data_IF_695784844975
#
_entry.id   IF_695784844975
#
_cell.length_a   1.000
_cell.length_b   1.000
_cell.length_c   1.000
_cell.angle_alpha   90.00
_cell.angle_beta   90.00
_cell.angle_gamma   90.00
#
_symmetry.space_group_name_H-M   'P 1'
#
loop_
_entity.id
_entity.type
_entity.pdbx_description
1 polymer ?
#
# COMPACT_ATOMS: atom_id res chain seq x y z
N UNK A 1 -4.67 -9.55 15.53
CA UNK A 1 -2.97 -8.79 15.26
C UNK A 1 -2.15 -9.34 14.90
N UNK A 2 -1.60 -9.43 13.52
CA UNK A 2 -0.19 -9.82 12.96
C UNK A 2 0.68 -8.80 13.58
N UNK A 3 1.53 -9.07 14.44
CA UNK A 3 3.20 -8.30 14.11
C UNK A 3 4.52 -8.69 13.90
N UNK A 4 5.09 -8.08 12.69
CA UNK A 4 5.79 -8.28 11.73
C UNK A 4 7.41 -7.33 11.86
N UNK A 5 8.10 -7.52 12.51
CA UNK A 5 9.59 -6.91 12.96
C UNK A 5 10.24 -6.26 12.03
N UNK A 6 10.71 -5.80 11.50
CA UNK A 6 11.59 -5.21 10.36
C UNK A 6 12.43 -4.46 11.26
N UNK A 7 13.68 -4.90 11.32
CA UNK A 7 14.61 -4.51 12.28
C UNK A 7 14.24 -3.60 12.65
N UNK A 8 14.44 -1.90 13.21
CA UNK A 8 14.27 -0.73 14.40
C UNK A 8 12.76 -0.09 13.63
N UNK A 9 12.07 -0.72 13.01
CA UNK A 9 10.45 -0.76 12.61
C UNK A 9 9.93 -1.82 12.66
N UNK A 10 8.43 -1.54 13.92
CA UNK A 10 7.30 -2.57 13.98
C UNK A 10 6.27 -2.31 13.15
N UNK A 11 5.92 -2.79 12.04
CA UNK A 11 4.55 -3.03 11.26
C UNK A 11 3.03 -4.35 11.58
N UNK A 12 2.09 -3.44 12.34
CA UNK A 12 1.12 -4.34 12.72
C UNK A 12 0.17 -4.41 11.44
N UNK A 13 -0.98 -5.84 11.67
CA UNK A 13 -1.88 -5.39 10.79
C UNK A 13 -3.50 -5.93 11.81
N UNK A 14 -3.82 -4.81 11.30
CA UNK A 14 -5.28 -4.91 12.59
C UNK A 14 -6.72 -5.42 11.02
N UNK A 15 -6.97 -6.51 11.43
CA UNK A 15 -8.34 -7.28 10.62
C UNK A 15 -9.90 -6.60 11.08
N UNK A 16 -9.90 -6.26 12.55
CA UNK A 16 -10.99 -5.48 12.75
C UNK A 16 -10.52 -4.88 14.01
N UNK A 17 -11.14 -3.44 13.92
CA UNK A 17 -10.33 -2.20 14.72
C UNK A 17 -11.86 -1.57 15.09
N UNK A 18 -12.10 -2.15 16.26
CA UNK A 18 -13.95 -1.49 16.61
C UNK A 18 -13.29 -0.15 16.77
N UNK A 19 -12.26 0.01 17.48
CA UNK A 19 -12.63 1.78 17.98
C UNK A 19 -11.13 2.19 18.46
N UNK A 20 -10.93 3.55 18.04
CA UNK A 20 -9.38 4.34 18.29
C UNK A 20 -8.00 3.92 18.21
N UNK A 21 -7.66 3.73 16.98
CA UNK A 21 -6.16 3.95 16.98
C UNK A 21 -5.86 5.44 16.93
N UNK A 22 -6.20 5.89 17.76
CA UNK A 22 -5.85 8.05 18.47
C UNK A 22 -4.53 7.58 18.52
N UNK A 23 -3.23 7.33 17.82
CA UNK A 23 -2.36 7.56 18.14
C UNK A 23 -1.28 7.01 16.62
N UNK A 24 -2.34 6.56 15.60
CA UNK A 24 -1.90 6.34 14.62
C UNK A 24 -2.97 7.28 13.78
N UNK A 25 -1.47 8.12 12.62
CA UNK A 25 -1.77 8.93 11.83
C UNK A 25 -2.08 8.18 10.56
N UNK A 26 -3.57 8.13 9.86
CA UNK A 26 -4.44 7.50 8.62
C UNK A 26 -4.73 8.84 7.89
N UNK A 27 -4.16 8.38 6.60
CA UNK A 27 -5.12 9.63 5.33
C UNK A 27 -5.98 9.46 5.00
N UNK A 28 -7.08 10.28 4.17
CA UNK A 28 -8.18 9.97 3.80
C UNK A 28 -7.92 9.46 2.26
N UNK A 29 -8.00 8.31 1.48
CA UNK A 29 -7.46 7.90 0.65
C UNK A 29 -8.53 8.30 -0.56
N UNK A 30 -8.29 8.78 -1.69
CA UNK A 30 -8.84 9.14 -3.25
C UNK A 30 -8.36 8.26 -4.02
N UNK A 31 -7.24 8.09 -4.16
CA UNK A 31 -6.21 7.02 -5.54
C UNK A 31 -5.64 7.89 -6.17
N UNK A 32 -5.03 8.56 -5.72
CA UNK A 32 -4.12 10.19 -5.77
C UNK A 32 -3.22 9.46 -6.05
N UNK A 33 -1.74 10.50 -5.94
CA UNK A 33 -0.69 10.28 -6.09
C UNK A 33 -0.30 11.00 -5.02
N UNK A 34 -1.13 11.75 -4.52
CA UNK A 34 -0.68 12.96 -3.13
C UNK A 34 -0.24 12.26 -2.03
N UNK A 35 1.07 13.17 -1.27
CA UNK A 35 2.06 12.50 -0.48
C UNK A 35 2.37 13.28 0.50
N UNK A 36 2.59 13.19 1.30
CA UNK A 36 2.58 14.89 2.60
C UNK A 36 3.70 13.65 4.11
N UNK A 37 4.24 14.69 4.14
CA UNK A 37 5.48 14.49 5.55
C UNK A 37 4.59 14.91 5.99
N UNK A 38 4.33 13.92 7.60
CA UNK A 38 3.53 14.05 8.60
C UNK A 38 4.75 14.76 9.63
N UNK A 39 4.89 15.93 10.59
CA UNK A 39 5.40 16.57 11.59
C UNK A 39 5.12 16.26 12.97
N UNK A 40 4.10 16.45 13.05
CA UNK A 40 3.30 16.63 14.74
C UNK A 40 2.20 16.27 14.62
N UNK A 41 1.53 15.15 13.55
CA UNK A 41 0.15 14.52 13.63
C UNK A 41 -0.80 15.46 13.54
N UNK A 42 -0.99 16.97 13.48
CA UNK A 42 -1.78 17.86 12.82
C UNK A 42 -2.08 18.62 11.84
N UNK A 43 -1.63 17.84 10.45
CA UNK A 43 -1.94 18.43 9.53
C UNK A 43 -3.16 17.46 8.77
N UNK A 44 -3.56 18.36 7.87
CA UNK A 44 -4.63 17.90 7.04
C UNK A 44 -4.07 16.54 6.61
N UNK A 45 -5.27 15.43 6.83
CA UNK A 45 -4.84 14.10 6.32
C UNK A 45 -5.99 13.95 5.03
N UNK A 46 -6.84 15.06 4.62
CA UNK A 46 -7.35 14.86 3.18
C UNK A 46 -6.31 15.01 1.72
N UNK A 47 -7.47 13.85 1.16
CA UNK A 47 -6.95 13.72 -0.20
C UNK A 47 -5.56 13.20 -0.42
N UNK A 48 -5.29 12.09 0.27
CA UNK A 48 -3.70 11.86 0.32
C UNK A 48 -3.96 10.05 0.04
N UNK A 49 -2.43 9.70 -0.96
CA UNK A 49 -2.21 7.84 -1.03
C UNK A 49 -0.70 7.61 -0.29
N UNK A 50 -0.46 8.03 0.00
CA UNK A 50 0.97 7.96 1.08
C UNK A 50 1.33 9.43 2.04
N UNK A 51 2.09 8.95 3.56
CA UNK A 51 2.40 9.62 4.01
C UNK A 51 3.58 9.13 4.81
N UNK A 52 4.25 9.91 5.37
CA UNK A 52 5.67 9.72 5.26
C UNK A 52 6.53 10.46 6.50
N UNK A 53 7.30 10.08 7.58
CA UNK A 53 7.69 10.73 8.60
C UNK A 53 9.28 10.27 9.66
N UNK A 54 9.95 11.23 9.63
CA UNK A 54 11.33 11.09 10.51
C UNK A 54 10.81 11.49 11.93
N UNK A 55 9.81 11.57 12.57
CA UNK A 55 9.41 11.72 13.47
C UNK A 55 8.98 10.30 14.55
N UNK A 56 10.06 10.12 15.46
CA UNK A 56 9.90 8.68 16.46
C UNK A 56 8.76 8.43 16.83
N UNK A 57 7.79 9.60 17.68
CA UNK A 57 6.87 9.02 18.07
C UNK A 57 5.63 9.06 17.50
N UNK A 58 5.70 9.33 16.43
CA UNK A 58 4.38 8.74 15.53
C UNK A 58 4.35 7.99 14.56
N UNK A 59 2.97 6.95 14.79
CA UNK A 59 2.86 6.07 14.29
C UNK A 59 1.79 6.39 12.88
N UNK A 60 2.43 5.73 11.69
CA UNK A 60 1.40 6.27 10.31
C UNK A 60 0.63 5.07 10.03
N UNK A 61 -0.55 5.00 9.34
CA UNK A 61 -1.18 3.87 8.89
C UNK A 61 -2.24 4.40 7.86
N UNK A 62 -2.33 2.87 6.73
CA UNK A 62 -3.18 2.97 6.03
C UNK A 62 -4.05 1.86 6.21
N UNK A 63 -5.20 2.20 5.62
CA UNK A 63 -6.42 1.20 5.33
C UNK A 63 -6.96 0.59 4.13
N UNK A 64 -7.11 -0.59 3.95
CA UNK A 64 -6.96 -0.97 2.43
C UNK A 64 -8.40 -2.29 2.73
N UNK A 65 -8.64 -2.44 1.52
CA UNK A 65 -9.68 -3.76 1.04
C UNK A 65 -8.90 -4.30 -0.33
N UNK A 66 -8.36 -4.75 -0.48
CA UNK A 66 -7.43 -4.93 -2.41
C UNK A 66 -6.74 -4.21 -2.51
N UNK A 67 -6.50 -2.84 -2.36
CA UNK A 67 -5.62 -2.03 -2.67
C UNK A 67 -3.84 -2.25 -1.45
N UNK A 68 -2.74 -2.24 -2.03
CA UNK A 68 -1.77 -3.12 -0.94
C UNK A 68 -1.01 -1.75 -0.59
N UNK A 69 -1.02 -1.76 0.67
CA UNK A 69 -0.07 -0.99 1.65
C UNK A 69 1.17 -1.33 2.05
N UNK A 70 1.65 -0.40 1.46
CA UNK A 70 3.25 -0.53 1.01
C UNK A 70 3.86 0.21 2.11
N UNK A 71 4.85 -0.14 3.06
CA UNK A 71 5.61 0.42 4.10
C UNK A 71 7.16 0.53 3.35
N UNK A 72 7.71 1.50 4.17
CA UNK A 72 8.80 1.64 3.78
C UNK A 72 9.63 2.21 5.00
N UNK A 73 11.08 1.96 5.20
CA UNK A 73 11.51 2.34 6.32
C UNK A 73 13.35 2.68 5.92
N UNK A 74 14.21 3.63 5.78
CA UNK A 74 15.18 3.93 5.72
C UNK A 74 16.23 4.00 6.42
N UNK A 75 15.80 3.66 7.63
CA UNK A 75 16.53 3.98 9.08
C UNK A 75 16.08 5.30 9.70
N UNK A 76 16.25 6.25 9.40
CA UNK A 76 15.90 7.54 9.25
C UNK A 76 14.20 7.77 9.81
N UNK A 77 13.37 7.47 8.61
CA UNK A 77 12.24 7.79 8.33
C UNK A 77 10.79 6.17 7.83
N UNK A 78 10.57 6.17 8.40
CA UNK A 78 9.13 5.53 7.84
C UNK A 78 8.02 6.42 7.44
N UNK A 79 7.19 5.51 6.10
CA UNK A 79 6.50 5.39 5.22
C UNK A 79 5.41 4.52 4.89
N UNK A 80 4.36 5.30 4.53
CA UNK A 80 3.57 4.06 4.05
C UNK A 80 2.15 4.92 2.95
N UNK A 81 2.25 3.65 1.93
CA UNK A 81 1.47 4.42 0.40
C UNK A 81 0.56 3.52 0.66
N UNK A 82 -0.97 3.98 -0.03
CA UNK A 82 -1.62 2.82 -0.77
C UNK A 82 -2.04 2.70 -1.88
N UNK A 83 -0.87 2.10 -2.44
CA UNK A 83 -0.65 1.89 -4.19
C UNK A 83 -2.06 0.38 -4.43
N UNK A 84 -2.79 1.18 -4.98
CA UNK A 84 -4.17 0.47 -6.08
C UNK A 84 -3.26 0.69 -7.53
N UNK A 85 -3.76 -0.03 -8.10
CA UNK A 85 -3.88 -0.45 -9.73
C UNK A 85 -3.76 1.35 -10.37
N UNK A 86 -4.51 2.37 -10.19
CA UNK A 86 -4.54 3.72 -10.59
C UNK A 86 -3.17 4.42 -9.97
N UNK A 87 -2.71 4.01 -8.42
CA UNK A 87 -1.74 4.04 -7.94
C UNK A 87 0.03 4.08 -8.60
N UNK A 88 -0.35 3.03 -9.98
CA UNK A 88 1.30 2.37 -10.52
C UNK A 88 0.70 3.01 -11.38
N UNK A 89 -0.17 3.70 -12.31
CA UNK A 89 -0.13 4.64 -13.56
C UNK A 89 0.04 6.18 -13.20
N UNK A 90 -0.07 6.33 -11.39
CA UNK A 90 0.25 7.82 -11.11
C UNK A 90 1.95 7.83 -11.17
N UNK A 91 2.72 7.02 -10.85
CA UNK A 91 4.06 6.37 -10.33
C UNK A 91 3.56 6.66 -8.82
N UNK A 92 2.74 6.75 -7.88
CA UNK A 92 2.74 6.95 -6.77
C UNK A 92 4.03 6.37 -6.01
N UNK A 93 4.11 5.04 -5.91
CA UNK A 93 5.58 4.55 -5.62
C UNK A 93 7.04 5.20 -5.89
N UNK A 94 6.86 5.28 -6.86
CA UNK A 94 8.17 6.49 -7.57
C UNK A 94 8.24 7.72 -6.37
N UNK A 95 7.19 8.85 -6.66
CA UNK A 95 6.97 9.65 -5.77
C UNK A 95 7.34 9.62 -4.38
N UNK A 96 6.79 8.20 -4.00
CA UNK A 96 7.28 7.64 -2.63
C UNK A 96 9.07 7.69 -2.05
N UNK A 97 8.90 7.06 -2.92
CA UNK A 97 10.35 6.55 -2.78
C UNK A 97 11.66 7.34 -3.09
N UNK A 98 10.94 8.91 -3.79
CA UNK A 98 11.94 9.79 -3.50
C UNK A 98 12.23 10.49 -2.34
N UNK A 99 11.47 10.36 -0.99
CA UNK A 99 11.81 10.73 0.10
C UNK A 99 12.31 9.64 1.12
N UNK A 100 13.30 9.12 0.53
CA UNK A 100 13.78 8.18 1.02
C UNK A 100 15.20 7.58 1.09
N UNK A 101 16.19 7.26 1.54
CA UNK A 101 17.74 6.91 1.11
C UNK A 101 17.30 5.47 0.46
N UNK A 102 17.50 5.24 -0.50
CA UNK A 102 17.43 3.86 -1.18
C UNK A 102 18.55 2.67 -0.87
N UNK A 103 19.79 3.20 -0.15
CA UNK A 103 20.77 2.00 0.01
C UNK A 103 20.10 1.66 0.94
N UNK A 104 19.20 2.08 2.36
CA UNK A 104 19.45 0.58 3.60
C UNK A 104 17.89 1.10 3.45
N UNK A 105 17.18 1.36 2.02
CA UNK A 105 15.43 1.20 2.16
C UNK A 105 15.03 -0.34 2.46
N UNK A 106 14.22 -0.70 3.47
CA UNK A 106 12.94 -1.70 3.67
C UNK A 106 12.19 -1.79 3.09
N UNK A 107 11.13 -2.39 2.66
CA UNK A 107 9.90 -2.44 2.25
C UNK A 107 9.02 -3.42 2.69
N UNK A 108 7.82 -3.29 3.35
CA UNK A 108 6.99 -4.21 3.55
C UNK A 108 5.63 -4.57 2.80
N UNK A 109 5.62 -5.12 1.69
CA UNK A 109 4.11 -5.13 1.56
C UNK A 109 3.16 -6.11 2.52
N UNK A 110 1.67 -5.58 2.65
CA UNK A 110 1.09 -5.94 3.91
C UNK A 110 0.19 -6.77 2.57
N UNK A 111 -1.00 -7.60 3.16
CA UNK A 111 -2.24 -8.25 2.20
C UNK A 111 -3.16 -7.21 1.21
N UNK A 112 -2.76 -7.68 0.42
CA UNK A 112 -3.71 -6.95 -1.36
C UNK A 112 -4.34 -8.52 -1.94
N UNK A 113 -4.75 -7.43 -2.96
CA UNK A 113 -5.38 -8.29 -3.92
C UNK A 113 -4.39 -8.88 -5.33
N UNK A 114 -3.96 -10.06 -5.47
CA UNK A 114 -2.87 -10.79 -6.12
C UNK A 114 -3.12 -10.16 -7.78
N UNK A 115 -4.36 -10.65 -8.08
CA UNK A 115 -4.76 -11.06 -9.67
C UNK A 115 -6.27 -10.23 -9.44
N UNK A 116 -7.00 -9.39 -10.68
CA UNK A 116 -8.24 -9.23 -10.66
C UNK A 116 -8.67 -8.82 -12.19
N UNK A 117 -9.65 -8.99 -12.36
CA UNK A 117 -10.44 -8.48 -14.16
C UNK A 117 -10.58 -6.63 -13.59
N UNK A 118 -9.87 -6.59 -15.04
CA UNK A 118 -9.65 -4.98 -15.49
C UNK A 118 -10.96 -4.63 -16.30
N UNK A 119 -11.27 -3.86 -16.90
CA UNK A 119 -12.21 -2.96 -17.52
C UNK A 119 -11.19 -2.07 -18.11
N UNK A 120 -11.84 -1.76 -19.86
CA UNK A 120 -10.94 -0.14 -20.07
C UNK A 120 -11.85 0.97 -19.75
N UNK A 121 -10.77 1.57 -18.36
CA UNK A 121 -11.20 2.23 -17.95
C UNK A 121 -9.82 3.66 -18.05
N UNK A 122 -9.77 5.11 -17.29
CA UNK A 122 -8.93 6.00 -17.49
C UNK A 122 -7.47 5.60 -17.31
N UNK A 123 -7.02 4.25 -17.17
CA UNK A 123 -6.00 3.85 -16.19
C UNK A 123 -5.19 2.48 -17.35
N UNK A 124 -6.41 1.93 -18.40
CA UNK A 124 -6.23 0.58 -18.63
C UNK A 124 -5.36 1.11 -19.79
N UNK A 125 -5.08 2.22 -20.66
CA UNK A 125 -4.00 2.51 -21.29
C UNK A 125 -2.97 2.86 -21.18
N UNK A 126 -2.71 3.28 -19.70
CA UNK A 126 -1.25 3.44 -19.10
C UNK A 126 -1.08 1.77 -18.97
N UNK A 127 -1.81 1.51 -18.61
CA UNK A 127 -1.18 0.35 -18.01
C UNK A 127 -1.41 -1.19 -18.91
N UNK A 128 -1.29 -0.95 -20.05
CA UNK A 128 -1.03 -1.84 -21.49
C UNK A 128 -0.05 -0.88 -21.81
N UNK A 129 0.81 0.15 -21.59
CA UNK A 129 1.78 0.31 -22.23
C UNK A 129 2.65 -0.31 -21.14
N UNK A 130 2.90 0.46 -20.29
CA UNK A 130 3.76 0.58 -18.68
C UNK A 130 3.93 -1.13 -18.41
N UNK A 131 2.81 -2.14 -18.34
CA UNK A 131 2.39 -3.12 -17.30
C UNK A 131 1.68 -4.13 -18.30
N UNK A 132 1.83 -3.97 -19.96
CA UNK A 132 1.56 -4.97 -20.13
C UNK A 132 1.44 -6.32 -20.54
N UNK A 133 3.39 -6.73 -19.60
CA UNK A 133 3.75 -8.48 -19.72
C UNK A 133 3.03 -8.57 -18.16
N UNK A 134 2.35 -7.95 -17.43
CA UNK A 134 1.33 -8.12 -15.90
C UNK A 134 -0.36 -8.57 -16.38
N UNK A 135 -0.86 -8.40 -18.29
CA UNK A 135 -2.02 -8.80 -18.48
C UNK A 135 -2.27 -10.09 -19.19
N UNK A 136 -3.33 -10.95 -18.65
CA UNK A 136 -3.47 -12.27 -19.02
C UNK A 136 -5.08 -11.58 -19.77
N UNK A 137 -5.36 -12.48 -21.19
CA UNK A 137 -6.26 -12.16 -21.75
C UNK A 137 -7.23 -14.02 -21.73
N UNK A 138 -7.92 -13.90 -21.25
CA UNK A 138 -8.60 -15.00 -20.90
C UNK A 138 -10.40 -15.22 -21.73
N UNK A 139 -10.32 -15.37 -22.95
CA UNK A 139 -11.12 -14.87 -24.02
C UNK A 139 -11.82 -13.37 -23.62
N UNK A 140 -12.60 -12.80 -23.27
CA UNK A 140 -13.38 -11.61 -23.45
C UNK A 140 -12.57 -10.99 -21.79
N UNK A 141 -12.31 -11.34 -21.27
CA UNK A 141 -11.96 -11.35 -20.49
C UNK A 141 -10.18 -10.64 -19.87
N UNK A 142 -10.13 -9.62 -19.31
CA UNK A 142 -8.60 -9.14 -19.24
C UNK A 142 -8.59 -8.98 -17.65
N UNK A 143 -7.09 -9.80 -17.33
CA UNK A 143 -6.88 -10.15 -15.87
C UNK A 143 -5.38 -9.43 -15.22
N UNK A 144 -5.34 -8.39 -14.39
CA UNK A 144 -3.99 -8.03 -14.19
C UNK A 144 -3.11 -8.91 -12.74
N UNK A 145 -2.44 -8.94 -13.21
CA UNK A 145 -1.21 -9.82 -12.09
C UNK A 145 -0.50 -8.78 -11.22
N UNK A 146 -1.64 -7.91 -10.38
CA UNK A 146 -1.37 -7.11 -9.79
C UNK A 146 0.34 -6.98 -9.17
N UNK A 147 0.34 -8.15 -8.31
CA UNK A 147 1.46 -8.63 -7.31
C UNK A 147 2.66 -8.46 -8.12
N UNK A 148 2.53 -8.92 -9.17
CA UNK A 148 3.88 -9.23 -10.25
C UNK A 148 4.48 -7.69 -10.69
N UNK A 149 3.55 -6.34 -11.11
CA UNK A 149 3.38 -5.27 -11.30
C UNK A 149 3.84 -4.49 -10.29
N UNK A 150 3.46 -4.54 -9.15
CA UNK A 150 3.92 -4.02 -8.05
C UNK A 150 5.09 -4.12 -7.98
N UNK A 151 5.69 -5.39 -7.31
CA UNK A 151 6.85 -5.81 -7.46
C UNK A 151 7.92 -5.46 -8.17
N UNK A 152 7.41 -5.11 -9.34
CA UNK A 152 8.53 -4.74 -10.77
C UNK A 152 8.80 -3.89 -10.18
N UNK A 153 7.95 -2.30 -9.56
CA UNK A 153 8.48 -1.38 -9.24
C UNK A 153 9.77 -1.14 -8.26
N UNK A 154 10.38 -2.43 -7.54
CA UNK A 154 10.98 -3.02 -6.26
C UNK A 154 12.20 -3.13 -6.85
N UNK A 155 12.56 -3.10 -8.51
CA UNK A 155 13.80 -3.77 -8.56
C UNK A 155 14.79 -3.62 -7.82
N UNK A 156 15.74 -4.89 -7.03
CA UNK A 156 17.19 -4.58 -6.74
C UNK A 156 16.76 -3.80 -5.09
N UNK A 157 15.65 -3.38 -4.52
CA UNK A 157 15.37 -3.36 -2.81
C UNK A 157 14.75 -4.56 -2.04
N UNK A 158 15.26 -4.36 -0.93
CA UNK A 158 14.96 -4.95 0.21
C UNK A 158 13.53 -5.45 0.27
N UNK A 159 12.29 -5.99 -0.46
CA UNK A 159 11.03 -6.21 0.27
C UNK A 159 10.63 -7.72 0.61
N UNK A 160 9.98 -7.61 1.63
CA UNK A 160 9.40 -8.63 2.21
C UNK A 160 7.62 -8.30 2.14
N UNK A 161 6.86 -9.52 1.70
CA UNK A 161 5.41 -9.27 1.15
C UNK A 161 4.82 -10.12 2.47
N UNK A 162 3.47 -9.93 2.73
CA UNK A 162 2.55 -10.77 3.43
C UNK A 162 2.10 -11.56 1.86
N UNK A 163 2.20 -12.89 1.78
CA UNK A 163 1.92 -13.66 0.86
C UNK A 163 0.23 -13.99 0.84
N UNK A 164 -0.32 -13.29 1.52
CA UNK A 164 -2.13 -13.40 1.92
C UNK A 164 -2.47 -12.41 0.78
N UNK A 165 -3.53 -13.03 -0.14
CA UNK A 165 -4.23 -12.17 -0.98
C UNK A 165 -5.50 -12.13 -0.41
N UNK A 166 -6.28 -11.23 -0.24
CA UNK A 166 -7.25 -10.48 0.75
C UNK A 166 -8.84 -10.87 -0.31
N UNK A 167 -8.52 -11.52 -1.90
CA UNK A 167 -9.78 -12.17 -2.74
C UNK A 167 -10.32 -13.34 -2.54
N UNK A 168 -8.68 -14.10 -2.30
CA UNK A 168 -8.66 -15.04 -1.85
C UNK A 168 -8.91 -16.00 -0.08
N UNK A 169 -8.44 -15.20 0.43
CA UNK A 169 -8.21 -15.16 1.95
C UNK A 169 -9.68 -14.95 3.12
N UNK A 170 -10.61 -15.56 2.99
CA UNK A 170 -11.77 -15.47 3.21
C UNK A 170 -11.98 -14.68 4.73
N UNK A 171 -11.07 -14.64 5.97
CA UNK A 171 -10.74 -14.00 6.96
C UNK A 171 -10.34 -12.81 6.16
N UNK A 172 -10.09 -12.10 5.60
CA UNK A 172 -9.68 -11.08 5.09
C UNK A 172 -11.27 -9.86 4.26
N UNK A 173 -10.91 -8.62 4.64
CA UNK A 173 -12.27 -7.89 3.91
C UNK A 173 -11.16 -7.96 2.59
N UNK A 174 -11.94 -8.23 1.16
CA UNK A 174 -12.53 -7.93 0.11
C UNK A 174 -13.15 -6.78 -0.11
N UNK A 175 -13.02 -5.59 -1.08
CA UNK A 175 -14.08 -4.79 -1.47
C UNK A 175 -14.73 -5.80 -2.98
N UNK A 176 -12.96 -6.16 -3.50
CA UNK A 176 -13.68 -6.99 -4.98
C UNK A 176 -14.91 -7.89 -4.88
N UNK A 177 -14.91 -9.25 -3.61
CA UNK A 177 -15.63 -9.93 -3.08
C UNK A 177 -16.79 -9.65 -2.51
N UNK A 178 -16.43 -8.92 -2.13
CA UNK A 178 -17.97 -8.65 -0.50
C UNK A 178 -18.44 -7.47 -0.97
N UNK A 179 -18.04 -6.60 -1.91
CA UNK A 179 -18.24 -5.17 -1.49
C UNK A 179 -18.37 -4.39 0.20
N UNK A 180 -17.08 -5.24 0.86
CA UNK A 180 -17.04 -4.64 2.43
C UNK A 180 -17.14 -3.08 2.62
N UNK A 181 -17.63 -2.47 3.83
CA UNK A 181 -16.61 -1.10 4.19
C UNK A 181 -15.67 -1.71 5.08
N UNK A 182 -15.85 -3.21 5.69
CA UNK A 182 -14.16 -3.18 6.28
C UNK A 182 -13.27 -3.33 5.78
N UNK A 183 -11.66 -3.08 6.31
CA UNK A 183 -10.68 -2.54 6.06
C UNK A 183 -9.93 -3.08 6.75
N UNK A 184 -8.62 -3.80 6.18
CA UNK A 184 -7.08 -4.25 6.71
C UNK A 184 -7.00 -2.56 7.07
N UNK A 185 -6.21 -2.42 8.54
CA UNK A 185 -5.49 -1.09 9.13
C UNK A 185 -3.86 -1.79 9.27
N UNK A 186 -2.85 -1.14 8.08
CA UNK A 186 -1.47 -1.68 8.33
C UNK A 186 -0.85 -0.68 8.87
N UNK A 187 -0.48 -0.66 9.91
CA UNK A 187 0.46 0.53 10.54
C UNK A 187 2.11 -0.12 10.41
N UNK A 188 2.60 1.50 10.53
CA UNK A 188 4.23 1.30 10.41
C UNK A 188 4.79 2.85 11.62
N UNK A 189 5.40 1.77 12.53
CA UNK A 189 5.93 2.64 13.70
C UNK A 189 7.75 2.42 13.72
N UNK A 190 8.13 3.05 14.63
CA UNK A 190 9.65 3.24 14.84
C UNK A 190 9.37 2.21 16.15
N UNK A 191 11.02 1.04 16.38
CA UNK A 191 11.23 0.92 17.55
C UNK A 191 10.68 1.26 18.85
#
# INVERSE_FOLDING_TARGET
>A
MDEIKILNSKIFIYKNYENDFKDVVTPNLIHSDNILEVKDGKEKMDNLDGIFTSNKEIKIGIKTADCAPVCYFDGEKIGIAHIGWPGLCTELNKKMLSNFNTKNLKIFIGPFIHRFEIKKDFCFDKLKGDFSMFMDYEGDKIFFNFKDALLSQFKSLNVIIDGRDTFMDLSLPSYRRDKTKDRLLTVISFN
#
